data_IF_162043294427
#
_entry.id   IF_162043294427
#
_cell.length_a   1.000
_cell.length_b   1.000
_cell.length_c   1.000
_cell.angle_alpha   90.00
_cell.angle_beta   90.00
_cell.angle_gamma   90.00
#
_symmetry.space_group_name_H-M   'P 1'
#
loop_
_entity.id
_entity.type
_entity.pdbx_description
1 polymer ?
#
# COMPACT_ATOMS: atom_id res chain seq x y z
N UNK A 1 16.04 0.55 12.43
CA UNK A 1 17.58 -0.12 12.55
C UNK A 1 18.11 0.50 11.22
N UNK A 2 18.92 0.66 10.26
CA UNK A 2 19.46 1.53 9.52
C UNK A 2 19.48 0.92 8.30
N UNK A 3 19.77 0.45 7.12
CA UNK A 3 19.51 -0.60 6.30
C UNK A 3 20.37 0.01 5.55
N UNK A 4 21.85 -1.34 5.69
CA UNK A 4 22.86 -0.96 4.48
C UNK A 4 22.76 -1.17 3.13
N UNK A 5 23.21 -0.15 2.25
CA UNK A 5 22.82 0.18 0.82
C UNK A 5 23.46 -1.44 0.37
N UNK A 6 24.06 -2.50 0.98
CA UNK A 6 24.57 -3.34 0.37
C UNK A 6 23.40 -4.45 0.94
N UNK A 7 22.44 -4.50 1.35
CA UNK A 7 21.63 -5.58 1.44
C UNK A 7 20.52 -5.08 0.44
N UNK A 8 20.24 -3.84 0.40
CA UNK A 8 19.56 -3.42 -1.06
C UNK A 8 19.98 -3.86 -2.03
N UNK A 9 20.97 -4.06 -2.58
CA UNK A 9 21.75 -4.44 -3.85
C UNK A 9 21.93 -6.08 -3.10
N UNK A 10 21.80 -6.62 -2.33
CA UNK A 10 21.57 -8.22 -2.51
C UNK A 10 20.24 -8.59 -2.55
N UNK A 11 19.24 -7.79 -2.11
CA UNK A 11 18.28 -8.06 -1.83
C UNK A 11 17.61 -8.07 -3.68
N UNK A 12 18.02 -7.10 -4.54
CA UNK A 12 17.77 -6.79 -5.84
C UNK A 12 18.06 -8.32 -6.86
N UNK A 13 19.61 -8.38 -6.24
CA UNK A 13 20.11 -9.71 -6.91
C UNK A 13 19.60 -10.56 -6.77
N UNK A 14 19.05 -10.89 -6.05
CA UNK A 14 18.55 -12.44 -5.43
C UNK A 14 16.46 -12.17 -6.18
N UNK A 15 16.40 -11.18 -6.20
CA UNK A 15 15.23 -11.09 -6.90
C UNK A 15 15.06 -11.36 -8.52
N UNK A 16 16.20 -10.36 -8.97
CA UNK A 16 16.45 -10.78 -10.41
C UNK A 16 16.76 -12.52 -10.70
N UNK A 17 17.80 -12.61 -9.87
CA UNK A 17 18.13 -14.45 -9.90
C UNK A 17 17.45 -15.13 -9.80
N UNK A 18 16.47 -14.88 -8.81
CA UNK A 18 15.30 -15.88 -8.90
C UNK A 18 14.16 -15.67 -9.92
N UNK A 19 14.20 -14.66 -10.46
CA UNK A 19 13.38 -14.29 -12.07
C UNK A 19 13.90 -14.73 -12.90
N UNK A 20 15.05 -15.12 -13.03
CA UNK A 20 15.94 -15.77 -14.18
C UNK A 20 15.85 -17.03 -13.87
N UNK A 21 15.49 -17.75 -12.78
CA UNK A 21 15.88 -19.47 -12.54
C UNK A 21 14.44 -20.06 -13.00
N UNK A 22 13.23 -19.26 -12.60
CA UNK A 22 12.05 -20.02 -11.99
C UNK A 22 11.13 -19.31 -13.05
N UNK A 23 11.80 -17.91 -14.02
CA UNK A 23 10.51 -17.77 -15.02
C UNK A 23 9.74 -16.65 -14.54
N UNK A 24 9.27 -15.68 -14.85
CA UNK A 24 8.28 -14.68 -14.79
C UNK A 24 6.79 -15.79 -14.19
N UNK A 25 6.55 -14.91 -13.09
CA UNK A 25 5.23 -15.95 -12.93
C UNK A 25 3.94 -15.46 -13.41
N UNK A 26 3.07 -16.21 -13.40
CA UNK A 26 1.26 -16.13 -14.30
C UNK A 26 0.61 -15.36 -12.99
N UNK A 27 0.09 -14.00 -13.27
CA UNK A 27 0.66 -13.20 -14.55
C UNK A 27 1.72 -12.32 -14.25
N UNK A 28 2.15 -12.40 -15.13
CA UNK A 28 3.51 -11.73 -15.28
C UNK A 28 4.00 -10.29 -14.65
N UNK A 29 5.13 -10.25 -13.95
CA UNK A 29 5.05 -8.72 -13.31
C UNK A 29 5.11 -8.20 -14.18
N UNK A 30 4.57 -6.71 -13.63
CA UNK A 30 4.18 -5.61 -14.74
C UNK A 30 5.22 -4.72 -15.16
N UNK A 31 5.75 -4.39 -16.15
CA UNK A 31 7.17 -3.68 -16.59
C UNK A 31 7.28 -3.10 -15.11
N UNK A 32 6.57 -1.66 -14.82
CA UNK A 32 6.80 -0.65 -14.02
C UNK A 32 7.08 -0.79 -12.73
N UNK A 33 6.81 -2.39 -12.50
CA UNK A 33 7.35 -3.13 -11.05
C UNK A 33 8.50 -3.39 -11.03
N UNK A 34 8.79 -3.87 -12.30
CA UNK A 34 10.49 -4.41 -12.70
C UNK A 34 11.19 -3.44 -12.56
N UNK A 35 11.04 -2.32 -13.01
CA UNK A 35 11.93 -1.07 -13.06
C UNK A 35 11.86 -0.12 -11.46
N UNK A 36 10.67 -0.24 -11.14
CA UNK A 36 11.06 -0.29 -9.80
C UNK A 36 11.71 -0.87 -8.77
N UNK A 37 11.82 -2.41 -9.19
CA UNK A 37 13.22 -3.28 -8.59
C UNK A 37 14.51 -2.85 -8.65
N UNK A 38 13.99 -2.15 -9.98
CA UNK A 38 15.81 -2.28 -10.09
C UNK A 38 16.19 -1.06 -10.09
N UNK A 39 15.73 -0.07 -9.76
CA UNK A 39 15.60 1.67 -9.82
C UNK A 39 15.45 2.51 -8.23
N UNK A 40 14.97 1.93 -8.44
CA UNK A 40 13.96 2.23 -6.53
C UNK A 40 14.51 1.44 -5.23
N UNK A 41 15.75 2.58 -4.57
CA UNK A 41 16.41 1.83 -3.21
C UNK A 41 15.55 1.87 -2.43
N UNK A 42 14.54 2.95 -2.23
CA UNK A 42 13.49 3.19 -1.07
C UNK A 42 12.14 2.29 -1.12
N UNK A 43 11.85 1.90 -2.00
CA UNK A 43 10.89 0.87 -2.10
C UNK A 43 11.56 -0.78 -1.89
N UNK A 44 12.80 -0.93 -2.05
CA UNK A 44 13.24 -1.77 -1.51
C UNK A 44 13.88 -2.08 0.02
N UNK A 45 14.27 -0.72 0.28
CA UNK A 45 14.71 -0.47 1.94
C UNK A 45 13.29 -0.69 2.85
N UNK A 46 12.10 -0.91 2.24
CA UNK A 46 10.82 -0.95 3.28
C UNK A 46 10.98 -2.21 3.52
N UNK A 47 10.59 -2.98 2.60
CA UNK A 47 10.57 -4.48 2.80
C UNK A 47 11.88 -4.87 3.71
N UNK A 48 13.24 -4.51 3.28
CA UNK A 48 13.88 -4.79 4.79
C UNK A 48 13.86 -4.18 6.06
N UNK A 49 13.49 -3.00 5.64
CA UNK A 49 12.57 -2.52 7.40
C UNK A 49 11.85 -3.23 7.86
N UNK A 50 10.68 -3.93 7.17
CA UNK A 50 9.54 -4.14 7.34
C UNK A 50 9.82 -6.25 8.43
N UNK A 51 10.91 -6.31 7.78
CA UNK A 51 11.11 -7.54 7.74
C UNK A 51 12.55 -7.44 8.82
N UNK A 52 12.90 -6.35 9.72
CA UNK A 52 14.11 -6.62 10.60
C UNK A 52 15.26 -6.90 9.47
N UNK A 53 15.86 -6.78 8.47
CA UNK A 53 16.68 -6.76 7.86
C UNK A 53 16.78 -8.41 7.00
N UNK A 54 15.60 -9.16 7.20
CA UNK A 54 15.68 -10.79 6.66
C UNK A 54 15.97 -10.86 5.09
N UNK A 55 16.79 -10.74 4.45
CA UNK A 55 16.92 -11.19 3.37
C UNK A 55 16.00 -12.16 1.86
N UNK A 56 15.53 -13.14 3.18
CA UNK A 56 14.83 -13.87 2.75
C UNK A 56 13.50 -13.94 2.73
N UNK A 57 12.61 -13.70 3.97
CA UNK A 57 11.63 -12.75 3.91
C UNK A 57 11.40 -11.61 3.27
N UNK A 58 12.17 -10.80 3.47
CA UNK A 58 12.47 -9.61 2.09
C UNK A 58 12.02 -9.70 0.78
N UNK A 59 12.34 -11.04 0.45
CA UNK A 59 12.74 -11.16 -1.24
C UNK A 59 11.26 -12.08 -1.12
N UNK A 60 10.61 -12.58 -0.18
CA UNK A 60 9.37 -13.41 -0.67
C UNK A 60 8.39 -12.43 -0.42
N UNK A 61 8.20 -11.32 0.20
CA UNK A 61 7.45 -10.26 0.55
C UNK A 61 7.39 -9.56 -0.67
N UNK A 62 8.41 -9.08 -1.54
CA UNK A 62 8.32 -8.01 -2.34
C UNK A 62 8.00 -8.83 -3.77
N UNK A 63 8.32 -10.31 -3.68
CA UNK A 63 7.77 -11.14 -4.87
C UNK A 63 6.31 -11.29 -4.77
N UNK A 64 5.77 -11.60 -3.51
CA UNK A 64 4.18 -11.91 -3.22
C UNK A 64 3.71 -10.12 -3.92
N UNK A 65 4.31 -9.03 -2.97
CA UNK A 65 3.79 -8.09 -3.60
C UNK A 65 3.75 -7.81 -5.16
N UNK A 66 5.02 -7.98 -6.16
CA UNK A 66 4.71 -7.64 -7.68
C UNK A 66 3.68 -9.17 -8.48
N UNK A 67 3.65 -10.33 -7.61
CA UNK A 67 2.85 -10.99 -8.11
C UNK A 67 0.97 -10.24 -8.04
N UNK A 68 0.64 -9.43 -6.41
CA UNK A 68 -0.33 -9.23 -6.24
C UNK A 68 -0.59 -8.26 -7.25
N UNK A 69 0.34 -7.01 -7.35
CA UNK A 69 0.14 -5.76 -7.87
C UNK A 69 -0.50 -6.15 -9.10
N UNK A 70 0.07 -7.20 -9.59
CA UNK A 70 -0.32 -7.53 -11.06
C UNK A 70 -1.86 -8.17 -11.52
N UNK A 71 -1.95 -9.44 -10.42
CA UNK A 71 -3.52 -9.89 -10.11
C UNK A 71 -4.48 -8.68 -10.07
N UNK A 72 -3.66 -7.69 -9.13
CA UNK A 72 -5.03 -6.66 -8.67
C UNK A 72 -4.75 -5.51 -9.92
N UNK A 73 -4.33 -5.56 -10.49
CA UNK A 73 -4.09 -4.51 -11.81
C UNK A 73 -3.81 -2.92 -11.28
N UNK A 74 -2.72 -3.00 -10.62
CA UNK A 74 -2.48 -1.44 -9.14
C UNK A 74 -1.97 -0.51 -10.06
N UNK A 75 -0.86 -0.67 -11.52
CA UNK A 75 -0.62 -0.11 -12.40
C UNK A 75 -1.71 0.44 -13.07
N UNK A 76 -2.74 -0.21 -13.14
CA UNK A 76 -3.64 0.07 -14.21
C UNK A 76 -4.73 1.40 -13.62
N UNK A 77 -4.45 1.61 -12.32
CA UNK A 77 -5.88 1.87 -11.65
C UNK A 77 -5.37 4.10 -11.68
N UNK A 78 -6.29 4.63 -12.59
CA UNK A 78 -6.48 5.17 -12.68
C UNK A 78 -7.38 6.66 -11.88
N UNK A 79 -7.86 7.77 -11.82
CA UNK A 79 -8.95 8.24 -11.48
C UNK A 79 -9.89 8.80 -12.58
N UNK A 80 -9.77 7.94 -13.54
CA UNK A 80 -10.92 8.02 -14.94
C UNK A 80 -10.83 6.32 -14.57
N UNK A 81 -10.52 5.46 -14.00
CA UNK A 81 -11.49 3.71 -13.85
C UNK A 81 -11.61 3.82 -12.44
N UNK A 82 -11.29 4.65 -11.74
CA UNK A 82 -11.93 4.33 -10.04
C UNK A 82 -13.50 5.06 -9.87
N UNK A 83 -14.13 4.64 -8.99
CA UNK A 83 -15.40 5.12 -8.80
C UNK A 83 -15.52 6.45 -8.53
N UNK A 84 -15.47 7.38 -9.69
CA UNK A 84 -16.13 8.77 -9.02
C UNK A 84 -16.87 9.26 -7.71
N UNK A 85 -18.37 8.58 -7.97
CA UNK A 85 -19.11 8.76 -6.81
C UNK A 85 -18.42 8.22 -5.70
N UNK A 86 -17.46 7.29 -5.30
CA UNK A 86 -16.60 7.12 -4.29
C UNK A 86 -15.71 7.85 -4.19
N UNK A 87 -15.01 8.63 -5.03
CA UNK A 87 -13.95 9.72 -4.96
C UNK A 87 -14.45 10.74 -4.01
N UNK A 88 -15.72 11.12 -4.95
CA UNK A 88 -16.64 12.57 -4.38
C UNK A 88 -17.35 12.73 -3.27
N UNK A 89 -17.85 11.53 -2.33
CA UNK A 89 -18.26 11.53 -0.81
C UNK A 89 -16.94 11.79 -0.25
N UNK A 90 -16.03 12.03 -0.05
CA UNK A 90 -15.21 12.28 0.79
C UNK A 90 -14.86 10.98 1.75
N UNK A 91 -15.07 10.11 1.76
CA UNK A 91 -14.12 8.80 3.04
C UNK A 91 -13.29 8.79 2.88
N UNK A 92 -12.34 9.18 2.23
CA UNK A 92 -10.78 9.30 2.11
C UNK A 92 -10.26 10.51 1.56
N UNK A 93 -9.18 11.14 2.00
CA UNK A 93 -8.82 12.76 1.64
C UNK A 93 -7.32 12.73 2.79
N UNK A 94 -6.89 14.14 2.14
CA UNK A 94 -5.15 14.43 2.45
C UNK A 94 -5.70 15.10 3.55
N UNK A 95 -5.00 15.37 4.68
CA UNK A 95 -5.32 16.48 5.73
C UNK A 95 -3.86 17.12 5.77
N UNK A 96 -3.52 18.16 5.39
CA UNK A 96 -2.07 18.56 6.06
C UNK A 96 -1.24 17.46 6.15
N UNK A 97 -0.37 17.86 7.19
CA UNK A 97 0.90 17.04 7.72
C UNK A 97 0.82 16.95 9.54
N UNK A 98 1.14 15.47 10.14
CA UNK A 98 1.50 15.46 10.81
C UNK A 98 2.46 16.45 12.01
N UNK A 99 2.73 15.93 13.04
CA UNK A 99 3.96 16.89 13.83
C UNK A 99 5.22 16.54 13.60
N UNK A 100 5.19 15.33 12.96
CA UNK A 100 6.82 15.07 12.32
C UNK A 100 6.83 14.94 10.92
N UNK A 101 5.85 15.60 10.32
CA UNK A 101 5.87 16.19 8.93
C UNK A 101 5.45 15.01 7.51
N UNK A 102 4.78 14.32 8.24
CA UNK A 102 4.25 13.26 7.45
C UNK A 102 2.72 13.32 7.05
N UNK A 103 2.55 13.53 5.98
CA UNK A 103 1.62 13.26 5.43
C UNK A 103 0.14 12.74 5.79
N UNK A 104 -0.92 13.43 6.58
CA UNK A 104 -1.89 12.50 6.54
C UNK A 104 -2.92 12.10 5.90
N UNK A 105 -3.24 10.96 5.79
CA UNK A 105 -4.35 10.40 5.05
C UNK A 105 -5.57 10.03 6.05
N UNK A 106 -6.93 10.70 5.85
CA UNK A 106 -7.84 10.57 6.74
C UNK A 106 -9.27 9.59 5.90
N UNK A 107 -9.64 8.62 6.84
CA UNK A 107 -10.39 8.18 6.45
C UNK A 107 -11.39 8.05 7.31
N UNK A 108 -12.97 8.99 7.00
CA UNK A 108 -13.76 9.73 7.46
C UNK A 108 -15.08 8.54 7.86
N UNK A 109 -14.95 7.53 9.19
CA UNK A 109 -15.88 6.26 9.31
C UNK A 109 -17.37 6.61 8.94
N UNK A 110 -17.97 7.42 9.47
CA UNK A 110 -18.95 8.16 9.43
C UNK A 110 -20.14 7.69 7.83
N UNK A 111 -19.09 8.46 6.74
CA UNK A 111 -19.18 7.89 5.67
C UNK A 111 -19.49 6.83 4.93
N UNK A 112 -18.96 5.67 5.74
CA UNK A 112 -19.13 4.09 5.51
C UNK A 112 -20.40 3.70 5.76
N UNK A 113 -21.39 2.68 4.73
CA UNK A 113 -22.00 2.20 5.91
C UNK A 113 -21.88 0.55 4.97
N UNK A 114 -21.64 -0.59 6.26
CA UNK A 114 -21.84 -1.54 5.83
C UNK A 114 -22.92 -2.16 4.55
N UNK A 115 -22.12 -3.07 3.41
CA UNK A 115 -23.12 -3.26 2.30
C UNK A 115 -23.42 -2.23 1.62
N UNK A 116 -23.15 -0.90 1.37
CA UNK A 116 -23.72 0.50 1.05
C UNK A 116 -22.85 0.24 -0.55
N UNK A 117 -21.52 -0.40 -0.43
CA UNK A 117 -20.64 -0.44 -1.60
C UNK A 117 -20.24 -2.03 -1.93
N UNK A 118 -20.03 -1.69 -3.43
CA UNK A 118 -19.40 -2.92 -3.98
C UNK A 118 -18.06 -3.07 -3.44
N UNK A 119 -18.10 -4.25 -3.00
CA UNK A 119 -16.43 -4.40 -2.21
C UNK A 119 -15.00 -4.09 -2.23
N UNK A 120 -15.63 -4.51 -3.87
CA UNK A 120 -14.24 -4.96 -4.86
C UNK A 120 -13.86 -3.54 -5.42
N UNK A 121 -15.22 -2.83 -5.52
CA UNK A 121 -14.34 -1.04 -5.91
C UNK A 121 -14.43 -0.04 -4.91
N UNK A 122 -14.77 -0.63 -3.53
CA UNK A 122 -13.91 -0.03 -1.96
C UNK A 122 -12.22 -0.57 -2.23
N UNK A 123 -12.16 -1.70 -2.50
CA UNK A 123 -10.67 -2.19 -2.78
C UNK A 123 -9.61 -1.46 -3.67
N UNK A 124 -10.54 -1.13 -5.20
CA UNK A 124 -9.60 -0.41 -6.07
C UNK A 124 -9.34 1.03 -5.33
N UNK A 125 -10.36 1.85 -4.65
CA UNK A 125 -10.70 3.19 -4.31
C UNK A 125 -9.18 3.16 -3.30
N UNK A 126 -9.70 2.44 -2.31
CA UNK A 126 -7.94 2.67 -1.08
C UNK A 126 -7.19 2.20 -1.97
N UNK A 127 -6.66 1.68 -2.67
CA UNK A 127 -5.69 1.40 -3.63
C UNK A 127 -5.07 2.52 -4.51
N UNK A 128 -6.32 3.09 -5.20
CA UNK A 128 -5.80 4.18 -6.14
C UNK A 128 -5.49 5.21 -5.04
N UNK A 129 -5.74 5.21 -3.54
CA UNK A 129 -5.46 6.39 -2.56
C UNK A 129 -4.09 6.08 -2.11
N UNK A 130 -3.53 4.62 -2.16
CA UNK A 130 -2.44 4.74 -1.54
C UNK A 130 -1.61 4.84 -2.53
N UNK A 131 -1.51 4.63 -3.91
CA UNK A 131 -0.71 4.65 -4.77
C UNK A 131 -0.59 5.59 -5.64
N UNK A 132 -1.61 6.90 -5.08
CA UNK A 132 -1.29 8.06 -5.04
C UNK A 132 -0.75 9.12 -4.10
N UNK A 133 -1.03 8.33 -2.94
CA UNK A 133 -0.25 8.90 -1.82
C UNK A 133 1.76 8.52 -1.63
N UNK A 134 1.74 6.99 -2.37
CA UNK A 134 2.93 6.88 -2.45
C UNK A 134 4.01 7.79 -3.46
N UNK A 135 3.17 8.31 -4.84
CA UNK A 135 4.22 9.11 -6.08
C UNK A 135 3.91 10.44 -5.00
N UNK A 136 2.76 11.33 -4.29
CA UNK A 136 2.78 12.43 -3.33
C UNK A 136 4.16 12.62 -2.76
N UNK A 137 4.21 11.34 -1.45
CA UNK A 137 5.11 11.56 -1.07
C UNK A 137 6.67 11.21 -0.99
N UNK A 138 6.81 10.48 -2.28
CA UNK A 138 8.47 9.86 -2.98
C UNK A 138 8.70 8.92 -2.32
N UNK A 139 7.61 8.01 -1.89
CA UNK A 139 7.78 6.72 -0.44
C UNK A 139 8.10 7.05 0.46
N UNK A 140 8.03 8.54 1.45
CA UNK A 140 7.55 8.34 2.38
C UNK A 140 6.64 7.66 3.18
N UNK A 141 6.71 7.91 4.68
CA UNK A 141 5.70 7.10 4.98
C UNK A 141 4.31 7.99 5.35
N UNK A 142 3.74 7.69 5.31
CA UNK A 142 2.42 8.52 5.69
C UNK A 142 1.22 8.07 7.40
N UNK A 143 0.81 9.10 7.82
CA UNK A 143 -0.22 8.87 9.12
C UNK A 143 -1.67 8.36 8.46
N UNK A 144 -2.17 6.93 8.87
CA UNK A 144 -3.41 6.86 8.67
C UNK A 144 -3.83 7.50 9.80
N UNK A 145 -5.37 8.08 9.46
CA UNK A 145 -5.88 8.77 10.80
C UNK A 145 -7.64 8.17 10.19
N UNK A 146 -8.38 7.43 11.23
CA UNK A 146 -9.95 7.13 11.49
C UNK A 146 -10.52 8.37 11.89
N UNK A 147 -10.97 9.08 11.04
CA UNK A 147 -12.17 9.58 11.73
C UNK A 147 -13.36 9.48 12.22
N UNK A 148 -13.38 8.77 13.40
CA UNK A 148 -14.55 8.15 14.07
C UNK A 148 -15.14 9.07 14.73
N UNK A 149 -15.50 10.59 14.22
CA UNK A 149 -17.16 11.27 14.78
C UNK A 149 -18.16 11.26 14.02
N UNK A 150 -19.34 11.12 14.49
CA UNK A 150 -19.90 10.39 14.55
C UNK A 150 -20.55 8.97 13.45
N UNK A 151 -19.88 8.65 14.10
CA UNK A 151 -19.56 6.50 13.52
C UNK A 151 -20.47 5.83 14.84
N UNK A 152 -21.34 5.52 13.88
CA UNK A 152 -22.10 4.44 14.46
C UNK A 152 -21.81 3.12 14.31
N UNK A 153 -22.67 2.02 14.97
CA UNK A 153 -22.32 0.67 14.45
C UNK A 153 -22.82 0.22 13.00
N UNK A 154 -23.46 0.56 12.54
CA UNK A 154 -23.34 0.66 11.19
C UNK A 154 -22.29 0.76 10.04
N UNK A 155 -21.62 1.71 10.59
CA UNK A 155 -20.25 2.31 9.62
C UNK A 155 -18.82 1.47 9.99
N UNK A 156 -19.39 0.35 10.99
CA UNK A 156 -18.21 0.03 11.68
C UNK A 156 -18.32 -1.66 10.69
N UNK A 157 -17.15 -1.77 9.61
CA UNK A 157 -17.52 -2.71 8.51
C UNK A 157 -15.84 -3.27 9.31
N UNK A 158 -15.87 -4.32 9.87
CA UNK A 158 -14.84 -5.61 10.61
C UNK A 158 -14.14 -5.97 9.13
N UNK A 159 -14.78 -6.90 7.69
CA UNK A 159 -14.76 -7.03 6.76
C UNK A 159 -13.66 -6.37 6.39
N UNK A 160 -13.99 -4.61 5.68
CA UNK A 160 -13.24 -3.47 5.47
C UNK A 160 -11.79 -3.69 5.99
N UNK A 161 -11.89 -2.97 7.28
CA UNK A 161 -10.85 -3.20 8.38
C UNK A 161 -9.91 -4.13 8.02
N UNK A 162 -10.62 -5.39 8.29
CA UNK A 162 -9.28 -6.63 8.36
C UNK A 162 -8.63 -6.63 6.89
N UNK A 163 -9.43 -6.22 5.77
CA UNK A 163 -9.00 -6.13 3.90
C UNK A 163 -7.24 -4.62 4.30
N UNK A 164 -7.91 -3.91 4.74
CA UNK A 164 -6.79 -2.90 5.00
C UNK A 164 -5.56 -3.19 5.72
N UNK A 165 -5.86 -3.79 6.81
CA UNK A 165 -5.00 -3.95 8.10
C UNK A 165 -3.89 -5.23 7.42
N UNK A 166 -4.13 -6.42 6.26
CA UNK A 166 -3.98 -7.25 5.72
C UNK A 166 -3.26 -6.47 3.96
N UNK A 167 -3.87 -5.77 3.68
CA UNK A 167 -3.34 -4.75 2.54
C UNK A 167 -1.83 -3.98 3.10
N UNK A 168 -1.77 -3.40 3.81
CA UNK A 168 -1.10 -2.85 4.58
C UNK A 168 0.54 -3.56 5.30
N UNK A 169 -0.11 -5.13 5.69
CA UNK A 169 0.87 -5.79 6.37
C UNK A 169 1.62 -6.66 4.94
N UNK A 170 0.90 -7.04 3.92
CA UNK A 170 1.85 -7.73 3.26
C UNK A 170 1.88 -7.48 1.88
N UNK A 171 1.37 -5.81 1.54
CA UNK A 171 1.62 -5.41 0.03
C UNK A 171 2.17 -3.98 0.10
N UNK A 172 2.15 -3.32 1.34
CA UNK A 172 2.21 -1.84 1.23
C UNK A 172 2.99 -1.64 2.96
N UNK A 173 4.49 -2.66 2.99
CA UNK A 173 5.36 -2.72 3.98
C UNK A 173 6.07 -1.27 4.31
N UNK A 174 5.79 -0.82 5.67
CA UNK A 174 6.41 0.28 6.05
C UNK A 174 6.08 1.63 5.29
N UNK A 175 4.77 1.67 5.60
CA UNK A 175 4.54 2.65 4.40
C UNK A 175 3.25 3.66 4.97
N UNK A 176 2.83 2.93 6.82
CA UNK A 176 1.88 3.60 7.56
C UNK A 176 2.23 4.05 8.66
N UNK A 177 2.49 5.17 9.06
CA UNK A 177 2.26 5.08 10.65
C UNK A 177 1.45 5.25 11.57
N UNK A 178 0.90 4.43 12.19
CA UNK A 178 -0.87 4.05 12.67
C UNK A 178 -0.20 4.86 13.81
N UNK A 179 -1.28 5.94 14.01
CA UNK A 179 -1.89 6.73 14.87
C UNK A 179 -3.42 6.49 14.99
N UNK A 180 -3.69 5.89 16.78
CA UNK A 180 -4.80 5.35 17.05
C UNK A 180 -5.22 7.21 18.10
N UNK A 181 -6.10 7.56 17.65
CA UNK A 181 -6.39 9.13 18.13
C UNK A 181 -8.00 8.68 18.73
N UNK A 182 -8.39 8.69 19.51
CA UNK A 182 -9.74 8.18 20.23
C UNK A 182 -10.46 9.58 20.81
#
# INVERSE_FOLDING_TARGET
>A
MEVRTELISHLREKFFKKLDDEGPPDPKFHPADIARVKENNNWLRRFLEHNENNIQESLNMLWDTCIWRSKFGTNEITEENVRKDYLDIGLCFIHGKDKDGKTMFVIKCSLHTKGSKEFNQLQKLVVYWFERLERLTNGNQISLFFDMSDTGILNMDMEFIKYLINLCKSYYPNFFKLYYYF
#
